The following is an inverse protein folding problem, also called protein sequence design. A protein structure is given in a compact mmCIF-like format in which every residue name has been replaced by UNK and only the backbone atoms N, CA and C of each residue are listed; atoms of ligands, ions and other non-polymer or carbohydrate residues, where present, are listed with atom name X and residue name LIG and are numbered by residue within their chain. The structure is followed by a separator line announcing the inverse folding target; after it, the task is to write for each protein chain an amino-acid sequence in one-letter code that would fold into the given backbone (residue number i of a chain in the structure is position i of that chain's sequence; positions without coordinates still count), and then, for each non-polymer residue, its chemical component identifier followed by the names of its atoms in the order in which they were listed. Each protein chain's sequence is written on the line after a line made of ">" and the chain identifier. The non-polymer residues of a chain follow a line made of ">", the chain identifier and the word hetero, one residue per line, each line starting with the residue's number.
data_IF_566716094702
#
_entry.id   IF_566716094702
#
_cell.length_a   1.000
_cell.length_b   1.000
_cell.length_c   1.000
_cell.angle_alpha   90.00
_cell.angle_beta   90.00
_cell.angle_gamma   90.00
#
_symmetry.space_group_name_H-M   'P 1'
#
loop_
_entity.id
_entity.type
_entity.pdbx_description
1 polymer ?
#
# COMPACT_ATOMS: atom_id res chain seq x y z
N UNK A 1 24.68 6.53 -1.76
CA UNK A 1 24.37 7.36 -2.88
C UNK A 1 22.92 7.77 -3.21
N UNK A 2 21.76 8.17 -2.80
CA UNK A 2 20.59 7.95 -2.72
C UNK A 2 20.39 8.22 -4.34
N UNK A 3 19.46 6.50 -4.71
CA UNK A 3 19.22 6.59 -5.80
C UNK A 3 18.21 7.81 -6.66
N UNK A 4 18.32 7.85 -7.67
CA UNK A 4 17.52 9.02 -8.00
C UNK A 4 16.07 8.80 -7.89
N UNK A 5 15.33 7.46 -8.04
CA UNK A 5 14.31 7.27 -8.04
C UNK A 5 13.52 7.76 -6.39
N UNK A 6 14.59 7.44 -5.60
CA UNK A 6 14.02 7.61 -4.12
C UNK A 6 13.81 9.60 -4.01
N UNK A 7 14.76 10.22 -4.78
CA UNK A 7 14.61 11.99 -4.72
C UNK A 7 13.35 12.16 -5.71
N UNK A 8 13.03 11.51 -6.61
CA UNK A 8 11.65 11.89 -6.86
C UNK A 8 10.91 11.57 -6.52
N UNK A 9 10.57 10.33 -5.66
CA UNK A 9 9.31 10.25 -4.88
C UNK A 9 9.89 11.33 -3.72
N UNK A 10 10.81 11.47 -2.91
CA UNK A 10 10.43 12.24 -1.96
C UNK A 10 10.03 13.89 -1.96
N UNK A 11 10.47 14.11 -3.56
CA UNK A 11 10.35 15.47 -3.87
C UNK A 11 8.98 15.43 -5.03
N UNK A 12 8.15 14.47 -5.08
CA UNK A 12 6.76 13.91 -6.02
C UNK A 12 6.03 15.40 -5.87
N UNK A 13 5.64 16.23 -4.70
CA UNK A 13 4.94 17.57 -4.98
C UNK A 13 4.88 18.49 -5.40
N UNK A 14 6.83 18.62 -4.79
CA UNK A 14 7.45 19.88 -5.48
C UNK A 14 7.57 19.85 -7.20
N UNK A 15 7.80 18.74 -7.16
CA UNK A 15 7.79 18.70 -8.91
C UNK A 15 6.47 18.31 -9.31
N UNK A 16 5.18 17.56 -8.89
CA UNK A 16 3.81 17.91 -9.46
C UNK A 16 3.02 19.32 -9.18
N UNK A 17 3.67 20.39 -8.53
CA UNK A 17 2.83 21.11 -8.62
C UNK A 17 3.86 22.37 -9.56
N UNK A 18 5.21 22.65 -10.01
CA UNK A 18 5.89 22.93 -10.65
C UNK A 18 5.21 22.50 -12.24
N UNK A 19 4.84 21.17 -12.42
CA UNK A 19 4.33 20.63 -14.27
C UNK A 19 2.97 21.28 -13.86
N UNK A 20 2.40 21.02 -13.13
CA UNK A 20 0.84 22.03 -12.75
C UNK A 20 0.84 23.32 -13.34
N UNK A 21 1.85 24.26 -12.64
CA UNK A 21 1.98 25.29 -12.55
C UNK A 21 2.16 25.75 -14.98
N UNK A 22 3.33 24.93 -14.90
CA UNK A 22 3.69 25.26 -16.41
C UNK A 22 2.37 24.85 -17.56
N UNK A 23 1.62 23.73 -16.72
CA UNK A 23 0.83 23.50 -17.59
C UNK A 23 -0.44 24.58 -17.34
N UNK A 24 -0.38 25.19 -16.60
CA UNK A 24 -1.45 26.66 -16.53
C UNK A 24 -1.24 27.89 -16.78
N UNK A 25 0.09 28.25 -16.90
CA UNK A 25 0.76 29.23 -17.68
C UNK A 25 0.57 29.24 -19.40
N UNK A 26 0.69 27.57 -19.87
CA UNK A 26 0.12 27.45 -21.33
C UNK A 26 -0.98 26.82 -21.68
N UNK A 27 -2.02 27.11 -20.60
CA UNK A 27 -3.41 27.05 -20.84
C UNK A 27 -3.73 28.50 -21.39
N UNK A 28 -3.58 29.00 -20.14
CA UNK A 28 -3.50 30.71 -20.26
C UNK A 28 -3.34 31.61 -21.54
N UNK A 29 -1.94 30.95 -22.23
CA UNK A 29 -1.27 31.40 -23.33
C UNK A 29 -2.22 31.45 -24.43
N UNK A 30 -2.61 29.93 -24.23
CA UNK A 30 -3.34 29.15 -25.98
C UNK A 30 -4.73 30.26 -26.04
N UNK A 31 -5.64 30.10 -24.61
CA UNK A 31 -6.50 30.93 -24.63
C UNK A 31 -6.46 32.62 -25.06
N UNK A 32 -5.08 33.28 -24.55
CA UNK A 32 -5.09 34.71 -25.35
C UNK A 32 -4.33 34.68 -26.73
N UNK A 33 -4.58 33.49 -27.54
CA UNK A 33 -3.45 33.06 -28.73
C UNK A 33 -4.17 33.71 -29.64
N UNK A 34 -5.27 34.49 -29.34
CA UNK A 34 -6.24 34.88 -30.71
C UNK A 34 -5.11 35.63 -31.04
N UNK A 35 -4.45 36.83 -30.97
CA UNK A 35 -3.71 37.82 -32.00
C UNK A 35 -2.24 37.27 -32.17
N UNK A 36 -2.13 35.90 -32.17
CA UNK A 36 -0.82 35.48 -32.92
C UNK A 36 -0.43 35.25 -34.51
N UNK A 37 0.30 34.86 -34.83
CA UNK A 37 0.23 34.36 -36.21
C UNK A 37 -0.02 32.90 -36.59
N UNK A 38 -0.86 32.48 -37.19
CA UNK A 38 -1.68 31.22 -37.28
C UNK A 38 -0.60 29.78 -36.72
N UNK A 39 0.27 30.22 -37.52
CA UNK A 39 1.08 28.83 -37.31
C UNK A 39 1.18 28.86 -36.04
N UNK A 40 1.85 29.61 -35.16
CA UNK A 40 1.99 29.69 -33.81
C UNK A 40 0.47 29.09 -33.03
N UNK A 41 -0.65 29.57 -33.27
CA UNK A 41 -1.82 29.22 -32.84
C UNK A 41 -1.99 27.75 -33.13
N UNK A 42 -1.89 27.19 -33.95
CA UNK A 42 -1.48 26.00 -34.01
C UNK A 42 -1.02 25.02 -33.31
N UNK A 43 0.82 25.62 -33.29
CA UNK A 43 1.60 25.03 -32.70
C UNK A 43 1.47 24.85 -30.79
N UNK A 44 0.58 25.77 -30.61
CA UNK A 44 0.41 26.19 -28.91
C UNK A 44 -0.33 24.42 -28.35
N UNK A 45 -1.42 24.19 -28.83
CA UNK A 45 -2.07 23.40 -29.17
C UNK A 45 -1.54 21.76 -28.82
N UNK A 46 -0.34 21.65 -29.70
CA UNK A 46 0.52 20.61 -29.41
C UNK A 46 1.09 20.79 -28.35
N UNK A 47 2.28 21.59 -27.89
CA UNK A 47 2.50 21.85 -26.82
C UNK A 47 2.15 21.96 -25.71
N UNK A 48 1.02 21.69 -25.42
CA UNK A 48 -0.41 21.48 -24.28
C UNK A 48 -0.79 20.33 -23.90
N UNK A 49 -0.48 19.50 -25.21
CA UNK A 49 -0.73 18.09 -25.12
C UNK A 49 0.42 17.29 -24.87
N UNK A 50 1.94 17.82 -24.97
CA UNK A 50 3.30 17.14 -24.79
C UNK A 50 3.15 17.46 -22.93
N UNK A 51 2.90 18.50 -22.59
CA UNK A 51 2.46 18.98 -21.08
C UNK A 51 1.82 17.59 -20.13
N UNK A 52 0.71 17.75 -21.05
CA UNK A 52 -0.22 17.03 -20.14
C UNK A 52 0.05 15.53 -20.67
N UNK A 53 0.58 14.88 -21.36
CA UNK A 53 1.55 13.73 -21.47
C UNK A 53 2.76 13.55 -20.69
N UNK A 54 3.41 14.16 -20.28
CA UNK A 54 4.39 14.65 -19.46
C UNK A 54 3.98 14.30 -18.60
N UNK A 55 2.72 15.00 -17.66
CA UNK A 55 2.30 14.99 -16.66
C UNK A 55 1.66 13.61 -16.02
N UNK A 56 0.89 13.42 -16.97
CA UNK A 56 0.28 11.85 -16.98
C UNK A 56 1.70 10.72 -16.91
N UNK A 57 2.28 10.87 -17.72
CA UNK A 57 3.83 10.11 -17.30
C UNK A 57 4.47 10.31 -16.28
N UNK A 58 4.71 11.18 -15.62
CA UNK A 58 5.51 12.18 -14.47
C UNK A 58 4.11 11.06 -13.10
N UNK A 59 2.89 11.46 -13.15
CA UNK A 59 2.31 10.34 -12.05
C UNK A 59 2.00 8.79 -12.71
N UNK A 60 2.52 8.15 -13.58
CA UNK A 60 2.70 6.72 -13.55
C UNK A 60 4.19 6.68 -12.91
N UNK A 61 5.35 7.04 -13.62
CA UNK A 61 6.05 7.01 -13.07
C UNK A 61 6.62 7.02 -11.74
N UNK A 62 5.85 7.74 -10.59
CA UNK A 62 5.89 7.81 -9.41
C UNK A 62 5.21 6.60 -9.11
N UNK A 63 4.08 5.74 -9.30
CA UNK A 63 3.80 5.03 -8.92
C UNK A 63 4.37 3.85 -8.80
N UNK A 64 4.94 3.57 -9.95
CA UNK A 64 6.14 2.72 -10.59
C UNK A 64 7.10 2.39 -9.19
N UNK A 65 7.51 3.91 -8.76
CA UNK A 65 9.04 4.05 -8.36
C UNK A 65 8.17 3.50 -6.67
N UNK A 66 7.14 4.23 -6.49
CA UNK A 66 6.21 4.05 -5.08
C UNK A 66 6.59 2.24 -4.50
N UNK A 67 5.71 1.57 -5.77
CA UNK A 67 5.77 -0.04 -5.79
C UNK A 67 6.69 -0.48 -5.54
N UNK A 68 8.10 0.35 -6.40
CA UNK A 68 9.03 -0.39 -6.72
C UNK A 68 9.97 0.02 -5.34
N UNK A 69 9.75 0.82 -4.27
CA UNK A 69 10.03 0.64 -2.91
C UNK A 69 9.80 0.05 -1.85
N UNK A 70 7.78 -0.14 -2.15
CA UNK A 70 7.62 -1.13 -1.13
C UNK A 70 7.96 -2.81 -1.31
N UNK A 71 7.95 -3.33 -2.98
CA UNK A 71 8.54 -4.25 -3.32
C UNK A 71 9.54 -5.07 -2.61
N UNK A 72 10.36 -4.25 -2.92
CA UNK A 72 12.16 -4.16 -2.12
C UNK A 72 11.91 -3.93 -0.76
N UNK A 73 10.95 -3.15 0.40
CA UNK A 73 11.55 -2.79 1.16
C UNK A 73 12.40 -2.26 1.67
N UNK A 74 12.67 -0.77 1.08
CA UNK A 74 13.78 0.26 1.01
C UNK A 74 13.11 0.82 2.12
N UNK A 75 13.47 0.31 3.43
CA UNK A 75 12.87 0.90 5.02
C UNK A 75 13.35 2.80 5.00
N UNK A 76 14.71 3.00 4.87
CA UNK A 76 15.15 4.10 5.02
C UNK A 76 14.07 5.62 4.19
N UNK A 77 13.76 5.01 2.53
CA UNK A 77 13.25 5.65 1.95
C UNK A 77 11.68 5.26 2.26
N UNK A 78 11.42 4.58 2.91
CA UNK A 78 9.66 4.23 3.07
C UNK A 78 9.47 5.25 4.15
N UNK A 79 10.45 5.26 5.57
CA UNK A 79 10.64 6.16 6.25
C UNK A 79 10.38 7.58 6.19
N UNK A 80 11.40 8.20 5.62
CA UNK A 80 11.20 9.45 4.62
C UNK A 80 10.02 9.73 3.94
N UNK A 81 9.62 8.88 3.26
CA UNK A 81 8.11 9.01 2.37
C UNK A 81 7.32 9.29 3.61
N UNK A 82 7.35 8.49 4.31
CA UNK A 82 5.98 8.75 5.55
C UNK A 82 6.03 9.93 5.73
N UNK A 83 7.30 10.42 6.86
CA UNK A 83 7.15 11.66 7.02
C UNK A 83 6.84 12.68 6.12
N UNK A 84 7.00 12.70 4.99
CA UNK A 84 6.46 13.10 3.90
C UNK A 84 4.99 13.35 3.44
N UNK A 85 4.49 12.56 3.41
CA UNK A 85 3.08 12.09 3.51
C UNK A 85 2.22 13.10 4.82
N UNK A 86 3.21 12.81 5.92
CA UNK A 86 1.96 13.24 6.96
C UNK A 86 2.28 14.39 7.15
N UNK A 87 3.83 14.90 6.68
CA UNK A 87 3.64 16.91 6.71
C UNK A 87 3.09 17.76 5.68
N UNK A 88 2.31 16.79 4.55
CA UNK A 88 1.84 17.45 3.33
C UNK A 88 0.45 17.29 3.61
N UNK A 89 -0.52 18.71 3.39
CA UNK A 89 -2.06 18.63 3.31
C UNK A 89 -2.60 18.15 2.43
N UNK A 90 -3.29 17.31 2.33
CA UNK A 90 -4.13 16.20 1.67
C UNK A 90 -5.30 17.13 1.60
N UNK A 91 -6.23 17.24 0.80
CA UNK A 91 -7.93 17.43 0.97
C UNK A 91 -8.58 16.44 -0.33
N UNK A 92 -9.91 15.70 0.17
CA UNK A 92 -10.65 15.03 -0.71
C UNK A 92 -10.41 13.74 -1.25
N UNK A 93 -10.22 13.83 -2.64
CA UNK A 93 -10.18 11.95 -2.89
C UNK A 93 -8.40 11.60 -2.68
N UNK A 94 -7.17 12.80 -2.64
CA UNK A 94 -6.56 12.50 -2.52
C UNK A 94 -6.10 12.25 -0.65
N UNK A 95 -6.71 12.76 0.40
CA UNK A 95 -6.55 12.42 1.58
C UNK A 95 -6.96 10.81 1.60
N UNK A 96 -8.24 10.70 1.40
CA UNK A 96 -8.38 9.07 1.57
C UNK A 96 -7.06 8.05 1.30
N UNK A 97 -6.99 8.65 -0.31
CA UNK A 97 -5.85 7.71 -0.73
C UNK A 97 -4.38 7.61 0.10
N UNK A 98 -3.75 8.81 1.23
CA UNK A 98 -3.02 8.92 1.48
C UNK A 98 -3.05 7.93 2.58
N UNK A 99 -4.09 8.65 3.46
CA UNK A 99 -4.19 7.83 4.38
C UNK A 99 -4.10 5.85 4.45
N UNK A 100 -5.38 5.77 3.46
CA UNK A 100 -4.71 4.02 3.30
C UNK A 100 -3.33 3.80 3.28
N UNK A 101 -1.90 4.49 2.22
CA UNK A 101 -1.05 4.38 2.32
C UNK A 101 -0.53 4.29 3.56
N UNK A 102 -0.56 5.52 4.61
CA UNK A 102 -0.12 5.53 5.57
C UNK A 102 -0.17 4.10 6.20
N UNK A 103 -1.46 4.16 6.88
CA UNK A 103 -2.17 2.96 7.46
C UNK A 103 -1.42 1.81 6.84
N UNK A 104 -1.04 1.22 5.44
CA UNK A 104 -0.52 0.54 5.54
C UNK A 104 1.03 0.08 5.94
N UNK A 105 1.43 1.27 5.49
CA UNK A 105 3.11 1.41 6.08
C UNK A 105 3.69 1.09 7.08
N UNK A 106 2.41 1.35 8.11
CA UNK A 106 2.35 1.59 10.03
C UNK A 106 1.99 0.06 10.19
N UNK A 107 1.19 -0.81 9.63
CA UNK A 107 0.90 -2.11 9.50
C UNK A 107 1.82 -2.87 9.53
N UNK A 108 2.93 -2.42 7.96
CA UNK A 108 3.82 -2.98 8.04
C UNK A 108 4.90 -2.83 9.19
N UNK A 109 5.43 -1.78 9.76
CA UNK A 109 5.99 -1.17 10.83
C UNK A 109 5.50 -2.10 12.12
N UNK A 110 4.28 -2.68 12.28
CA UNK A 110 3.94 -2.50 13.96
C UNK A 110 2.87 -1.86 14.79
N UNK A 111 3.16 -0.77 14.24
CA UNK A 111 1.96 0.68 14.96
C UNK A 111 0.77 -0.03 14.36
N UNK A 112 0.10 -0.52 14.75
CA UNK A 112 -1.22 -1.16 14.81
C UNK A 112 -2.37 -0.21 15.12
N UNK A 113 -2.14 0.34 16.22
CA UNK A 113 -3.09 1.41 16.84
C UNK A 113 -3.25 2.65 15.63
N UNK A 114 -1.83 3.18 15.17
CA UNK A 114 -1.45 4.33 14.52
C UNK A 114 -1.88 3.94 13.08
N UNK A 115 -2.23 2.61 12.77
CA UNK A 115 -2.82 2.19 10.95
C UNK A 115 -3.92 2.08 11.29
N UNK A 116 -4.80 1.74 12.78
CA UNK A 116 -6.08 2.06 12.37
C UNK A 116 -6.80 3.08 12.55
N UNK A 117 -6.36 4.22 13.01
CA UNK A 117 -6.66 5.42 13.75
C UNK A 117 -6.46 5.96 12.91
N UNK A 118 -5.56 6.06 11.76
CA UNK A 118 -5.68 6.30 10.51
C UNK A 118 -6.97 6.51 9.25
N UNK A 119 -6.79 4.72 8.93
CA UNK A 119 -8.24 4.23 8.84
C UNK A 119 -9.50 4.51 9.39
N UNK A 120 -9.25 4.91 10.17
CA UNK A 120 -10.67 5.20 10.78
C UNK A 120 -10.80 6.90 10.20
N UNK A 121 -9.79 7.60 9.77
CA UNK A 121 -10.30 8.73 9.37
C UNK A 121 -10.69 8.91 7.97
N UNK A 122 -10.31 7.55 7.15
CA UNK A 122 -10.88 7.64 5.85
C UNK A 122 -12.60 7.81 5.70
N UNK A 123 -12.78 8.82 4.53
CA UNK A 123 -14.22 8.94 4.46
C UNK A 123 -14.26 7.85 3.23
N UNK A 124 -14.88 6.73 3.98
CA UNK A 124 -15.77 5.98 3.69
C UNK A 124 -16.83 5.75 2.24
N UNK A 125 -17.83 6.54 2.60
CA UNK A 125 -18.22 7.20 1.10
C UNK A 125 -18.28 7.54 0.13
N UNK A 126 -16.55 8.02 0.40
CA UNK A 126 -15.98 8.58 -1.16
C UNK A 126 -15.03 8.04 -1.69
N UNK A 127 -15.00 7.07 -1.67
CA UNK A 127 -14.25 5.90 -2.07
C UNK A 127 -14.35 5.59 -3.61
N UNK A 128 -13.35 5.12 -4.21
CA UNK A 128 -13.68 5.13 -5.24
C UNK A 128 -13.75 3.52 -5.40
N UNK A 129 -14.28 3.21 -6.83
CA UNK A 129 -13.99 1.54 -7.00
C UNK A 129 -12.54 1.11 -7.29
N UNK A 130 -11.81 0.51 -7.69
CA UNK A 130 -10.27 0.02 -8.19
C UNK A 130 -9.63 -0.03 -7.06
N UNK A 131 -8.12 0.45 -7.13
CA UNK A 131 -7.00 1.44 -6.12
C UNK A 131 -7.91 1.81 -4.86
N UNK A 132 -7.60 1.72 -3.47
CA UNK A 132 -8.04 2.17 -2.08
C UNK A 132 -9.68 2.55 -2.31
N UNK A 133 -10.20 0.97 -2.69
CA UNK A 133 -11.72 1.03 -2.54
C UNK A 133 -12.36 0.41 -1.15
N UNK A 134 -13.29 0.17 -1.02
CA UNK A 134 -14.45 -0.05 0.45
C UNK A 134 -13.55 -1.27 0.70
N UNK A 135 -13.41 -2.51 -0.49
CA UNK A 135 -12.75 -3.90 -0.34
C UNK A 135 -11.31 -3.35 0.56
N UNK A 136 -10.26 -2.67 0.11
CA UNK A 136 -8.75 -2.33 0.56
C UNK A 136 -9.50 -2.37 1.79
N UNK A 137 -10.28 -1.01 2.26
CA UNK A 137 -10.70 -0.50 3.84
C UNK A 137 -11.05 -1.79 4.73
N UNK A 138 -11.82 -2.70 4.38
CA UNK A 138 -12.30 -3.77 4.92
C UNK A 138 -10.90 -4.91 5.18
N UNK A 139 -10.74 -5.13 4.02
CA UNK A 139 -9.43 -6.11 4.07
C UNK A 139 -8.44 -5.79 4.79
N UNK A 140 -8.27 -4.61 5.10
CA UNK A 140 -6.98 -4.04 6.03
C UNK A 140 -7.36 -3.96 7.27
N UNK A 141 -8.33 -3.45 8.06
CA UNK A 141 -8.75 -3.40 9.14
C UNK A 141 -8.87 -4.33 9.50
N UNK A 142 -9.88 -5.73 8.74
CA UNK A 142 -9.80 -7.02 9.17
C UNK A 142 -8.39 -7.33 9.73
N UNK A 143 -6.93 -7.21 8.84
CA UNK A 143 -5.65 -8.05 9.76
C UNK A 143 -5.48 -6.75 10.87
N UNK A 144 -5.39 -5.51 10.62
CA UNK A 144 -4.98 -4.78 11.75
C UNK A 144 -5.71 -5.55 13.04
N UNK A 145 -6.66 -5.56 12.71
CA UNK A 145 -7.82 -6.23 14.46
C UNK A 145 -7.27 -7.46 14.52
N UNK A 146 -6.53 -8.45 13.77
CA UNK A 146 -6.29 -10.13 13.82
C UNK A 146 -4.75 -9.51 14.92
N UNK A 147 -3.88 -8.46 14.03
CA UNK A 147 -2.82 -8.34 15.27
C UNK A 147 -2.77 -7.90 16.12
N UNK A 148 -3.98 -7.27 16.46
CA UNK A 148 -4.55 -6.00 17.95
C UNK A 148 -5.54 -7.22 18.89
N UNK A 149 -5.79 -8.29 18.11
CA UNK A 149 -6.60 -9.43 18.79
C UNK A 149 -8.27 -8.61 19.41
N UNK A 150 -8.43 -7.66 18.50
CA UNK A 150 -9.74 -7.09 18.56
C UNK A 150 -11.00 -8.10 18.16
N UNK A 151 -11.20 -8.91 18.66
CA UNK A 151 -11.89 -10.16 18.46
C UNK A 151 -13.81 -9.78 18.29
N UNK A 152 -13.78 -8.75 19.24
CA UNK A 152 -15.09 -8.30 19.10
C UNK A 152 -15.87 -7.35 17.80
N UNK A 153 -14.88 -6.59 17.51
CA UNK A 153 -14.93 -6.13 16.25
C UNK A 153 -14.81 -6.67 14.81
N UNK A 154 -13.91 -7.97 14.75
CA UNK A 154 -13.51 -8.49 14.06
C UNK A 154 -14.31 -9.55 12.97
N UNK A 155 -15.47 -9.94 13.80
CA UNK A 155 -17.25 -10.46 12.87
C UNK A 155 -17.64 -9.75 12.22
N UNK A 156 -17.99 -8.20 12.63
CA UNK A 156 -18.91 -7.49 11.71
C UNK A 156 -17.30 -6.83 10.57
N UNK A 157 -16.31 -6.71 10.69
CA UNK A 157 -15.60 -6.14 9.71
C UNK A 157 -15.32 -7.35 8.44
N UNK A 158 -15.48 -8.72 8.87
CA UNK A 158 -15.23 -9.89 8.25
C UNK A 158 -16.83 -9.75 7.67
N UNK A 159 -17.89 -9.61 7.92
CA UNK A 159 -19.24 -9.66 7.83
C UNK A 159 -19.36 -8.19 6.48
N UNK A 160 -18.92 -7.04 6.81
CA UNK A 160 -18.79 -6.09 5.56
C UNK A 160 -18.46 -5.79 4.83
N UNK A 161 -17.17 -7.18 5.14
CA UNK A 161 -16.05 -7.38 3.83
C UNK A 161 -17.43 -8.41 2.76
N UNK A 162 -17.66 -9.69 3.16
CA UNK A 162 -18.18 -10.68 2.60
C UNK A 162 -19.50 -9.77 1.99
N UNK A 163 -20.65 -9.31 2.79
CA UNK A 163 -21.49 -8.72 2.11
C UNK A 163 -21.29 -7.05 1.09
N UNK A 164 -20.29 -6.83 1.04
CA UNK A 164 -19.40 -6.08 -0.10
C UNK A 164 -19.73 -6.88 -1.69
N UNK A 165 -20.66 -6.01 -2.71
CA UNK A 165 -21.20 -5.61 -3.44
C UNK A 165 -20.94 -5.12 -4.59
N UNK A 166 -20.07 -5.43 -5.88
CA UNK A 166 -19.71 -4.37 -6.61
C UNK A 166 -19.82 -5.07 -8.31
N UNK A 167 -20.60 -4.78 -9.05
CA UNK A 167 -20.53 -4.75 -10.34
C UNK A 167 -19.32 -4.99 -11.60
N UNK A 168 -18.48 -4.29 -10.77
CA UNK A 168 -16.41 -3.85 -11.52
C UNK A 168 -16.10 -5.74 -11.50
N UNK A 169 -15.77 -6.35 -12.50
CA UNK A 169 -14.99 -7.35 -12.90
C UNK A 169 -13.44 -7.19 -11.52
N UNK A 170 -12.62 -6.38 -12.00
CA UNK A 170 -11.83 -5.92 -11.15
C UNK A 170 -11.51 -6.32 -9.43
N UNK A 171 -13.17 -5.77 -9.16
CA UNK A 171 -13.45 -5.91 -7.42
C UNK A 171 -13.78 -7.31 -7.10
N UNK A 172 -14.22 -7.83 -8.26
CA UNK A 172 -14.70 -9.35 -7.45
C UNK A 172 -13.08 -10.29 -7.79
N UNK A 173 -12.32 -10.35 -9.03
CA UNK A 173 -11.35 -10.54 -8.54
C UNK A 173 -10.34 -10.69 -7.17
N UNK A 174 -10.25 -8.80 -7.05
CA UNK A 174 -9.76 -8.28 -5.80
C UNK A 174 -9.96 -9.39 -4.38
N UNK A 175 -11.64 -9.33 -4.37
CA UNK A 175 -12.07 -9.85 -3.12
C UNK A 175 -11.83 -11.46 -3.09
N UNK A 176 -11.72 -12.25 -4.33
CA UNK A 176 -11.13 -13.58 -4.53
C UNK A 176 -10.10 -13.94 -3.98
N UNK A 177 -8.75 -12.79 -4.44
CA UNK A 177 -7.62 -12.86 -3.61
C UNK A 177 -7.62 -12.43 -2.60
N UNK A 178 -8.45 -11.29 -1.58
CA UNK A 178 -8.48 -11.30 -0.23
C UNK A 178 -9.14 -12.24 1.22
N UNK A 179 -10.26 -12.72 0.19
CA UNK A 179 -10.80 -13.98 0.85
C UNK A 179 -9.86 -15.36 1.03
N UNK A 180 -8.98 -15.60 0.32
CA UNK A 180 -7.63 -16.38 0.51
C UNK A 180 -7.49 -16.46 1.86
N UNK A 181 -6.76 -14.69 1.20
CA UNK A 181 -5.56 -14.21 3.07
C UNK A 181 -6.85 -14.52 3.99
N UNK A 182 -7.79 -13.81 3.90
CA UNK A 182 -8.77 -14.03 5.13
C UNK A 182 -8.65 -15.40 5.85
N UNK A 183 -9.22 -16.15 4.79
CA UNK A 183 -9.34 -17.64 5.35
C UNK A 183 -8.14 -18.08 6.01
N UNK A 184 -6.65 -17.77 5.33
CA UNK A 184 -5.69 -18.19 5.76
C UNK A 184 -5.24 -17.77 7.31
N UNK A 185 -5.95 -16.48 7.53
CA UNK A 185 -5.53 -14.99 8.71
C UNK A 185 -6.35 -16.06 10.12
N UNK A 186 -7.81 -16.64 9.36
CA UNK A 186 -8.69 -17.52 10.62
C UNK A 186 -8.11 -18.12 11.03
N UNK A 187 -7.63 -19.28 9.66
CA UNK A 187 -7.06 -20.53 10.09
C UNK A 187 -6.03 -20.55 11.10
N UNK A 188 -4.59 -19.57 11.10
CA UNK A 188 -3.70 -19.66 11.47
C UNK A 188 -3.83 -18.83 13.09
N UNK A 189 -4.59 -17.61 13.14
CA UNK A 189 -4.49 -16.77 14.35
C UNK A 189 -5.50 -16.67 15.46
N UNK A 190 -7.05 -17.39 14.97
CA UNK A 190 -8.08 -17.26 15.14
C UNK A 190 -8.06 -18.72 16.30
N UNK A 191 -8.03 -19.67 15.00
CA UNK A 191 -8.60 -21.20 14.84
C UNK A 191 -7.11 -21.86 15.70
N UNK A 192 -5.86 -20.98 15.76
CA UNK A 192 -4.85 -21.87 15.99
C UNK A 192 -4.92 -23.35 15.25
N UNK A 193 -4.92 -23.23 14.03
CA UNK A 193 -5.42 -24.84 13.35
C UNK A 193 -4.28 -24.80 12.01
N UNK A 194 -3.92 -25.72 11.41
CA UNK A 194 -2.50 -26.23 10.63
C UNK A 194 -3.57 -26.18 9.26
N UNK A 195 -2.32 -25.03 7.91
CA UNK A 195 -3.16 -25.81 6.98
C UNK A 195 -2.26 -26.34 5.89
N UNK A 196 -2.54 -27.68 5.44
CA UNK A 196 -1.81 -28.42 4.98
C UNK A 196 -0.91 -28.36 3.49
N UNK A 197 -1.89 -27.82 2.61
CA UNK A 197 -1.31 -27.03 1.31
C UNK A 197 -1.37 -25.84 1.39
N UNK A 198 0.14 -25.76 2.20
CA UNK A 198 -0.10 -23.87 2.20
C UNK A 198 0.92 -23.48 1.23
N UNK A 199 0.50 -22.73 0.01
CA UNK A 199 1.13 -22.67 -1.24
C UNK A 199 0.72 -20.84 -1.50
N UNK A 200 1.36 -19.73 -1.03
CA UNK A 200 1.66 -18.40 -1.07
C UNK A 200 2.45 -18.36 -2.55
N UNK A 201 2.35 -17.03 -2.92
CA UNK A 201 2.93 -16.71 -4.33
C UNK A 201 3.95 -15.59 -3.79
N UNK A 202 5.41 -15.95 -4.17
CA UNK A 202 6.26 -15.05 -3.48
C UNK A 202 6.96 -14.16 -4.91
N UNK A 203 6.16 -12.96 -5.12
CA UNK A 203 6.41 -12.42 -6.35
C UNK A 203 7.45 -10.93 -5.38
N UNK A 204 7.61 -10.89 -4.34
CA UNK A 204 8.65 -9.29 -4.37
C UNK A 204 8.93 -9.88 -2.94
N UNK A 205 10.19 -9.06 -2.07
CA UNK A 205 10.72 -9.31 -0.72
C UNK A 205 9.28 -9.16 0.23
N UNK A 206 8.50 -8.10 0.12
CA UNK A 206 7.62 -8.10 0.97
C UNK A 206 6.71 -9.67 1.09
N UNK A 207 6.42 -9.82 0.25
CA UNK A 207 6.10 -11.10 0.25
C UNK A 207 6.30 -12.43 0.42
N UNK A 208 7.79 -12.37 0.25
CA UNK A 208 8.67 -13.53 0.81
C UNK A 208 8.62 -13.47 2.21
N UNK A 209 8.95 -12.43 2.82
CA UNK A 209 9.22 -11.94 4.40
C UNK A 209 7.17 -12.70 4.85
N UNK A 210 6.49 -12.03 4.60
CA UNK A 210 4.97 -12.36 4.92
C UNK A 210 4.85 -13.82 4.71
N UNK A 211 5.23 -14.27 4.03
CA UNK A 211 4.64 -15.91 3.38
C UNK A 211 5.93 -16.87 4.65
N UNK A 212 6.77 -16.21 4.86
CA UNK A 212 8.14 -17.27 5.57
C UNK A 212 7.60 -16.90 6.72
N UNK A 213 7.52 -15.88 7.50
CA UNK A 213 6.07 -15.37 8.70
C UNK A 213 5.27 -16.72 9.08
N UNK A 214 4.41 -16.65 8.08
CA UNK A 214 3.16 -17.26 7.83
C UNK A 214 3.24 -18.97 7.99
N UNK A 215 4.79 -19.38 7.16
CA UNK A 215 4.83 -20.31 7.30
C UNK A 215 5.40 -21.23 8.98
N UNK A 216 6.14 -20.19 9.25
CA UNK A 216 6.54 -20.04 10.21
C UNK A 216 5.49 -20.36 11.54
N UNK A 217 4.38 -19.85 11.68
CA UNK A 217 3.04 -19.74 12.42
C UNK A 217 2.03 -20.92 12.51
N UNK A 218 1.97 -21.22 10.85
CA UNK A 218 1.87 -22.81 10.57
C UNK A 218 2.57 -23.53 11.10
N UNK A 219 3.59 -24.02 11.25
CA UNK A 219 4.39 -24.85 11.81
C UNK A 219 4.22 -25.10 13.29
N UNK A 220 4.66 -23.95 14.15
CA UNK A 220 4.10 -24.04 15.31
C UNK A 220 2.79 -24.36 15.64
N UNK A 221 1.92 -23.98 15.09
CA UNK A 221 0.56 -24.39 15.11
C UNK A 221 0.57 -26.35 15.07
N UNK A 222 1.15 -26.27 14.32
CA UNK A 222 1.52 -28.02 13.32
C UNK A 222 2.25 -28.84 14.83
N UNK A 223 2.67 -28.06 15.84
CA UNK A 223 3.88 -28.57 17.01
C UNK A 223 5.43 -28.39 16.80
N UNK A 224 5.58 -28.57 14.87
CA UNK A 224 6.98 -28.49 14.75
C UNK A 224 7.96 -27.43 14.47
N UNK A 225 8.13 -26.93 16.02
CA UNK A 225 9.34 -25.97 16.02
C UNK A 225 10.71 -25.65 15.47
N UNK A 226 11.28 -27.27 14.83
CA UNK A 226 12.54 -27.38 13.95
C UNK A 226 11.74 -26.01 12.52
N UNK A 227 10.67 -26.98 11.89
CA UNK A 227 10.35 -26.15 11.06
C UNK A 227 10.10 -24.33 10.84
N UNK A 228 9.62 -24.32 12.20
CA UNK A 228 8.86 -23.10 12.49
C UNK A 228 10.67 -22.02 13.01
N UNK A 229 11.44 -22.71 13.38
CA UNK A 229 12.85 -22.15 13.63
C UNK A 229 13.39 -22.09 12.11
N UNK A 230 13.53 -22.57 10.66
CA UNK A 230 14.17 -22.69 9.73
C UNK A 230 13.25 -22.12 9.24
N UNK A 231 11.85 -21.71 8.96
CA UNK A 231 11.20 -20.32 8.30
C UNK A 231 11.28 -19.23 9.04
N UNK A 232 11.86 -18.82 10.12
CA UNK A 232 11.92 -17.52 10.92
C UNK A 232 12.86 -16.94 10.51
N UNK A 233 14.43 -18.02 10.67
CA UNK A 233 15.67 -18.08 10.29
C UNK A 233 15.84 -17.26 9.09
N UNK A 234 15.00 -17.57 8.36
CA UNK A 234 15.12 -16.83 6.58
C UNK A 234 15.12 -14.97 6.41
N UNK A 235 13.94 -14.54 7.43
CA UNK A 235 13.59 -13.62 7.60
C UNK A 235 14.09 -12.72 8.28
N UNK A 236 15.16 -13.35 9.46
CA UNK A 236 15.55 -12.38 10.59
C UNK A 236 16.77 -11.38 10.16
N UNK A 237 17.11 -12.11 8.88
CA UNK A 237 18.40 -11.41 8.65
C UNK A 237 18.01 -9.95 7.67
N UNK A 238 16.73 -9.24 7.34
CA UNK A 238 15.86 -8.49 7.22
C UNK A 238 15.60 -7.21 8.29
N UNK A 239 15.36 -5.65 8.03
CA UNK A 239 15.16 -5.14 9.36
C UNK A 239 14.07 -5.68 10.18
N UNK A 240 14.19 -5.09 11.34
CA UNK A 240 13.78 -5.06 13.13
C UNK A 240 13.00 -4.35 12.67
N UNK A 241 12.42 -2.94 11.76
CA UNK A 241 11.34 -2.42 12.05
C UNK A 241 10.38 -3.01 11.24
N UNK A 242 10.49 -4.14 10.44
CA UNK A 242 9.42 -4.76 10.08
C UNK A 242 8.92 -5.42 11.35
N UNK A 243 7.38 -5.84 11.39
CA UNK A 243 6.93 -6.33 13.05
C UNK A 243 7.16 -7.70 12.69
N UNK A 244 6.86 -8.38 11.19
CA UNK A 244 7.29 -9.79 11.16
C UNK A 244 8.51 -9.60 11.43
N UNK A 245 9.35 -9.71 11.43
CA UNK A 245 10.54 -9.93 11.63
C UNK A 245 11.03 -9.31 12.96
N UNK A 246 10.45 -8.42 13.63
CA UNK A 246 10.89 -8.62 15.18
C UNK A 246 10.23 -9.61 15.75
N UNK A 247 9.13 -10.02 15.57
CA UNK A 247 8.11 -11.09 16.19
C UNK A 247 9.22 -12.38 15.83
N UNK A 248 9.50 -12.89 14.68
CA UNK A 248 9.94 -13.69 14.59
C UNK A 248 11.89 -13.61 15.38
N UNK A 249 12.38 -12.52 15.57
CA UNK A 249 13.57 -12.42 16.28
C UNK A 249 13.28 -12.53 17.87
N UNK A 250 12.45 -11.98 18.26
CA UNK A 250 11.46 -12.18 19.58
C UNK A 250 11.47 -13.70 19.80
N UNK A 251 10.56 -14.59 18.88
CA UNK A 251 10.24 -15.82 18.87
C UNK A 251 11.68 -16.82 19.20
N UNK A 252 12.96 -16.69 18.27
CA UNK A 252 13.99 -17.74 18.30
C UNK A 252 15.08 -17.08 19.45
N UNK A 253 14.91 -15.69 19.82
CA UNK A 253 16.04 -15.28 21.35
C UNK A 253 15.10 -16.27 22.58
N UNK A 254 13.68 -16.48 22.26
CA UNK A 254 12.99 -17.10 23.57
C UNK A 254 12.70 -18.68 23.22
N UNK A 255 13.34 -19.56 22.30
CA UNK A 255 13.14 -20.76 21.71
C UNK A 255 14.88 -21.53 21.13
#
# INVERSE_FOLDING_TARGET
>A
MRNIKSKILLNRWKLENGLKIVLFVQIIINLCSFNYPKWLTLLLQFITLIELSLLLLFYFEITKIETAILQNLDIEVLEEYILKIETCHFSGKSQNIYLFKLSNYYYIFGQFEKSIDLLKKVEFEKLPSGSYSALDYYFQAYFIRIKMKSWDKLENIKNHFLSYQSNKVSEYKKKQSYMTYIEIFDTLFIQNNVISNFVLPENNLYEYIRNRYLYAINALNRGDKMLAREEFQKIVTYSDKLYMVREAQEWLNNN
#
